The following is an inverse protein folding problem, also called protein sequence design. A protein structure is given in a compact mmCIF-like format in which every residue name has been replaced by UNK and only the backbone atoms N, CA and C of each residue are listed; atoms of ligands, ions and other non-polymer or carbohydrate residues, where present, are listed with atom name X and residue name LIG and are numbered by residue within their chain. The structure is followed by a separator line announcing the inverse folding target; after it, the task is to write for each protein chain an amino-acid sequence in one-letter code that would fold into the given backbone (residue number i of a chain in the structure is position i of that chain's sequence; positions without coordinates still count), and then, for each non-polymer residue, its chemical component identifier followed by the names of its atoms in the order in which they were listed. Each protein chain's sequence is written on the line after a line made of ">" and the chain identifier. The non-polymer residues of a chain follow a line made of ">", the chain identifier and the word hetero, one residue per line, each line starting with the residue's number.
data_IF_384827262655
#
_entry.id   IF_384827262655
#
_cell.length_a   1.000
_cell.length_b   1.000
_cell.length_c   1.000
_cell.angle_alpha   90.00
_cell.angle_beta   90.00
_cell.angle_gamma   90.00
#
_symmetry.space_group_name_H-M   'P 1'
#
loop_
_entity.id
_entity.type
_entity.pdbx_description
1 polymer ?
#
# COMPACT_ATOMS: atom_id res chain seq x y z
N UNK A 1 -1.67 -10.20 10.03
CA UNK A 1 -0.03 -9.57 9.86
C UNK A 1 0.30 -8.26 8.82
N UNK A 2 0.40 -7.24 9.41
CA UNK A 2 0.72 -6.14 8.38
C UNK A 2 2.09 -6.21 8.25
N UNK A 3 2.39 -5.90 6.76
CA UNK A 3 3.56 -5.61 5.88
C UNK A 3 3.98 -4.52 5.64
N UNK A 4 4.99 -4.13 6.86
CA UNK A 4 5.32 -2.25 6.00
C UNK A 4 6.71 -2.51 5.48
N UNK A 5 6.87 -1.92 4.37
CA UNK A 5 8.04 -1.83 3.07
C UNK A 5 8.37 -0.42 3.41
N UNK A 6 9.64 -0.18 3.55
CA UNK A 6 10.49 0.85 3.43
C UNK A 6 10.63 0.93 2.23
N UNK A 7 10.30 1.72 1.46
CA UNK A 7 10.39 1.94 -0.28
C UNK A 7 11.34 2.56 -0.81
N UNK A 8 12.32 3.26 -0.13
CA UNK A 8 13.75 3.78 -0.36
C UNK A 8 13.98 4.49 1.24
N UNK A 9 15.87 4.18 1.28
CA UNK A 9 15.99 4.48 2.52
C UNK A 9 16.39 6.30 2.98
N UNK A 10 15.69 7.30 2.01
CA UNK A 10 15.32 8.13 1.79
C UNK A 10 14.30 9.18 1.79
N UNK A 11 13.14 8.24 1.40
CA UNK A 11 11.43 7.89 0.86
C UNK A 11 10.92 9.01 2.55
N UNK A 12 10.20 9.82 2.52
CA UNK A 12 9.73 10.37 3.80
C UNK A 12 7.99 9.52 3.99
N UNK A 13 7.80 8.32 2.68
CA UNK A 13 6.76 7.63 2.65
C UNK A 13 7.36 6.18 2.60
N UNK A 14 5.99 5.61 3.64
CA UNK A 14 5.98 4.55 3.67
C UNK A 14 4.26 3.47 3.51
N UNK A 15 4.49 2.81 2.77
CA UNK A 15 3.44 1.68 2.24
C UNK A 15 2.70 0.62 3.13
N UNK A 16 2.02 0.64 3.26
CA UNK A 16 1.39 -0.48 4.43
C UNK A 16 0.11 -1.14 3.40
N UNK A 17 0.49 -2.49 3.54
CA UNK A 17 -0.34 -3.51 2.75
C UNK A 17 -1.37 -4.39 3.40
N UNK A 18 -2.70 -4.30 3.09
CA UNK A 18 -3.58 -5.09 3.75
C UNK A 18 -4.37 -6.02 2.74
N UNK A 19 -4.11 -7.34 2.66
CA UNK A 19 -4.73 -8.17 1.79
C UNK A 19 -6.16 -8.47 2.79
N UNK A 20 -7.08 -8.14 2.11
CA UNK A 20 -8.51 -8.35 2.48
C UNK A 20 -9.15 -10.05 1.47
N UNK A 21 -9.45 -10.59 2.14
CA UNK A 21 -10.41 -11.88 1.41
C UNK A 21 -11.80 -11.52 1.71
N UNK A 22 -12.77 -11.51 0.43
CA UNK A 22 -13.85 -11.23 0.43
C UNK A 22 -14.31 -12.64 0.05
N UNK A 23 -13.90 -13.90 -0.63
CA UNK A 23 -14.31 -14.77 -0.34
C UNK A 23 -12.88 -16.09 -0.40
N UNK A 24 -13.55 -17.02 -0.32
CA UNK A 24 -12.59 -18.28 -0.13
C UNK A 24 -11.70 -18.37 -1.24
N UNK A 25 -10.15 -18.25 -1.45
CA UNK A 25 -9.75 -18.13 -2.32
C UNK A 25 -9.41 -16.30 -3.57
N UNK A 26 -10.31 -15.56 -2.94
CA UNK A 26 -10.57 -13.89 -3.53
C UNK A 26 -10.37 -12.52 -2.64
N UNK A 27 -8.77 -12.52 -3.15
CA UNK A 27 -8.09 -11.66 -2.26
C UNK A 27 -8.35 -9.76 -3.12
N UNK A 28 -8.45 -9.00 -2.72
CA UNK A 28 -7.71 -7.79 -2.88
C UNK A 28 -7.32 -7.22 -2.10
N UNK A 29 -6.06 -5.83 -2.42
CA UNK A 29 -5.39 -4.84 -1.97
C UNK A 29 -5.87 -3.96 -1.12
N UNK A 30 -5.72 -3.34 0.31
CA UNK A 30 -6.35 -2.07 0.65
C UNK A 30 -4.55 -1.65 0.74
N UNK A 31 -4.15 -0.72 0.52
CA UNK A 31 -3.18 -0.09 1.23
C UNK A 31 -2.98 1.51 1.96
N UNK A 32 -2.38 1.83 2.65
CA UNK A 32 -2.22 3.09 3.27
C UNK A 32 -0.28 3.38 3.24
N UNK A 33 -0.62 4.99 2.87
CA UNK A 33 0.33 5.31 2.56
C UNK A 33 0.44 6.60 3.92
N UNK A 34 1.45 6.76 4.05
CA UNK A 34 1.86 7.62 5.68
C UNK A 34 3.63 8.06 5.18
N UNK A 35 3.18 9.59 5.21
CA UNK A 35 4.01 10.39 5.03
C UNK A 35 4.82 10.88 6.58
N UNK A 36 6.11 10.88 7.12
CA UNK A 36 6.60 11.47 7.80
C UNK A 36 7.64 12.59 7.65
N UNK A 37 6.87 13.45 8.27
CA UNK A 37 8.04 15.17 7.68
C UNK A 37 8.29 15.50 9.34
N UNK A 38 9.08 16.09 9.95
CA UNK A 38 8.94 16.97 10.90
C UNK A 38 9.05 16.52 12.17
N UNK A 39 8.77 15.14 12.37
CA UNK A 39 8.14 14.88 13.86
C UNK A 39 6.75 13.97 13.75
N UNK A 40 6.11 14.38 12.71
CA UNK A 40 4.79 14.56 12.45
C UNK A 40 4.79 13.13 11.45
N UNK A 41 3.53 12.32 11.57
CA UNK A 41 3.36 11.42 10.85
C UNK A 41 1.75 11.54 10.14
N UNK A 42 1.51 11.83 8.97
CA UNK A 42 0.08 11.66 8.04
C UNK A 42 -0.14 10.90 7.30
N UNK A 43 -1.11 10.37 7.34
CA UNK A 43 -1.65 9.15 6.28
C UNK A 43 -2.58 9.82 4.90
N UNK A 44 -1.66 10.33 4.09
CA UNK A 44 -1.75 10.77 2.52
C UNK A 44 -2.19 10.01 1.52
N UNK A 45 -2.57 8.17 1.78
CA UNK A 45 -3.19 8.12 0.73
C UNK A 45 -4.22 6.52 2.14
N UNK A 46 -5.10 6.23 1.56
CA UNK A 46 -5.88 5.30 1.97
C UNK A 46 -6.76 4.26 0.56
N UNK A 47 -6.19 3.60 0.12
CA UNK A 47 -6.84 2.76 -1.15
C UNK A 47 -7.41 1.82 -1.00
N UNK A 48 -8.60 1.39 -1.11
CA UNK A 48 -9.15 -0.08 -1.17
C UNK A 48 -9.35 -0.37 -2.68
N UNK A 49 -8.94 -1.16 -2.94
CA UNK A 49 -8.69 -1.68 -4.39
C UNK A 49 -9.45 -2.96 -4.55
N UNK A 50 -11.27 -2.71 -4.84
CA UNK A 50 -12.15 -3.57 -4.37
C UNK A 50 -12.12 -4.38 -5.93
N UNK A 51 -12.09 -3.62 -7.08
CA UNK A 51 -11.91 -4.07 -8.35
C UNK A 51 -10.61 -5.00 -8.73
N UNK A 52 -9.90 -5.39 -8.68
CA UNK A 52 -8.59 -5.56 -8.42
C UNK A 52 -8.37 -6.86 -7.67
N UNK A 53 -8.93 -8.27 -7.65
CA UNK A 53 -8.94 -9.43 -7.46
C UNK A 53 -7.66 -10.02 -7.89
N UNK A 54 -7.55 -10.85 -6.85
CA UNK A 54 -6.07 -11.90 -7.22
C UNK A 54 -6.40 -13.59 -6.27
N UNK A 55 -6.04 -14.44 -6.65
CA UNK A 55 -6.45 -15.90 -6.26
C UNK A 55 -5.39 -16.15 -5.41
N UNK A 56 -3.98 -15.41 -4.38
CA UNK A 56 -3.65 -15.42 -3.45
C UNK A 56 -3.05 -14.53 -2.88
N UNK A 57 -3.24 -14.76 -1.62
CA UNK A 57 -2.56 -13.18 -0.15
C UNK A 57 -1.65 -12.58 -0.94
N UNK A 58 -0.77 -13.44 -1.45
CA UNK A 58 0.45 -12.74 -1.99
C UNK A 58 0.77 -12.11 -2.94
N UNK A 59 -0.41 -12.13 -4.32
CA UNK A 59 -0.69 -11.42 -5.03
C UNK A 59 -1.47 -10.01 -5.24
N UNK A 60 -2.31 -10.22 -4.11
CA UNK A 60 -2.56 -9.12 -3.98
C UNK A 60 -1.96 -7.94 -2.82
N UNK A 61 -0.71 -8.90 -1.97
CA UNK A 61 0.00 -7.99 -1.28
C UNK A 61 0.57 -7.19 -2.41
N UNK A 62 1.58 -8.16 -3.31
CA UNK A 62 2.62 -7.56 -4.26
C UNK A 62 1.70 -6.33 -5.21
N UNK A 63 0.12 -6.79 -5.86
CA UNK A 63 -0.47 -5.68 -6.27
C UNK A 63 -0.37 -4.45 -5.37
N UNK A 64 -0.75 -4.60 -4.24
CA UNK A 64 -0.96 -3.46 -3.50
C UNK A 64 0.18 -2.48 -2.93
N UNK A 65 1.35 -3.19 -3.47
CA UNK A 65 2.63 -2.71 -3.26
C UNK A 65 2.82 -1.56 -3.79
N UNK A 66 2.81 -2.52 -5.74
CA UNK A 66 3.36 -1.74 -6.66
C UNK A 66 2.53 -0.42 -6.98
N UNK A 67 0.95 -0.57 -6.60
CA UNK A 67 0.01 1.01 -6.37
C UNK A 67 0.18 1.49 -5.83
N UNK A 68 1.13 1.49 -4.44
CA UNK A 68 1.61 2.22 -3.58
C UNK A 68 2.75 2.90 -3.93
N UNK A 69 3.65 2.17 -4.44
CA UNK A 69 5.13 2.87 -5.00
C UNK A 69 4.61 3.60 -6.06
N UNK A 70 3.75 3.10 -6.77
CA UNK A 70 3.66 4.09 -8.19
C UNK A 70 3.23 5.67 -7.60
N UNK A 71 1.48 5.57 -6.60
CA UNK A 71 1.26 6.35 -5.90
C UNK A 71 2.12 7.50 -4.82
N UNK A 72 3.50 6.59 -4.38
CA UNK A 72 4.57 7.57 -3.76
C UNK A 72 5.38 8.13 -5.07
N UNK A 73 5.51 7.69 -6.17
CA UNK A 73 6.08 8.59 -7.38
C UNK A 73 5.78 9.70 -7.82
N UNK A 74 4.20 9.30 -7.19
CA UNK A 74 3.04 10.63 -8.24
C UNK A 74 3.45 11.94 -6.72
N UNK A 75 3.07 11.62 -5.43
CA UNK A 75 3.73 12.38 -4.46
C UNK A 75 4.87 12.71 -3.87
N UNK A 76 6.00 12.36 -4.72
CA UNK A 76 6.95 12.78 -4.80
C UNK A 76 7.08 14.06 -5.69
N UNK A 77 6.60 14.10 -7.02
CA UNK A 77 6.68 15.00 -7.75
C UNK A 77 5.73 16.26 -7.58
N UNK A 78 4.94 16.13 -6.73
CA UNK A 78 3.66 17.21 -6.66
C UNK A 78 4.19 18.23 -5.35
#
# INVERSE_FOLDING_TARGET
>A
MTTFFPTLPASPYTVAVYPIQQEPGVWFPTYLIRRYAAGIERVVANVTMRGSTHRTKCEAIRAGMTAGAAEIRKLGRA
#
